data_IF_097326640405
#
_entry.id   IF_097326640405
#
_cell.length_a   1.000
_cell.length_b   1.000
_cell.length_c   1.000
_cell.angle_alpha   90.00
_cell.angle_beta   90.00
_cell.angle_gamma   90.00
#
_symmetry.space_group_name_H-M   'P 1'
#
loop_
_entity.id
_entity.type
_entity.pdbx_description
1 polymer ?
#
# COMPACT_ATOMS: atom_id res chain seq x y z
N UNK A 1 -18.19 -23.36 -20.99
CA UNK A 1 -17.30 -23.22 -19.35
C UNK A 1 -15.66 -23.72 -19.98
N UNK A 2 -15.14 -23.68 -20.36
CA UNK A 2 -13.82 -24.38 -20.69
C UNK A 2 -12.24 -23.78 -20.47
N UNK A 3 -12.60 -22.48 -20.03
CA UNK A 3 -11.05 -21.71 -19.36
C UNK A 3 -10.74 -21.39 -18.39
N UNK A 4 -11.16 -22.43 -17.40
CA UNK A 4 -11.10 -21.98 -15.68
C UNK A 4 -10.21 -22.68 -14.87
N UNK A 5 -9.86 -23.92 -15.78
CA UNK A 5 -8.98 -24.87 -15.24
C UNK A 5 -8.11 -24.95 -16.31
N UNK A 6 -6.82 -23.65 -16.22
CA UNK A 6 -5.46 -24.14 -16.91
C UNK A 6 -4.85 -23.66 -15.74
N UNK A 7 -4.66 -24.65 -15.12
CA UNK A 7 -3.87 -23.90 -13.77
C UNK A 7 -2.58 -22.73 -14.02
N UNK A 8 -1.93 -23.10 -15.23
CA UNK A 8 -0.71 -22.31 -15.61
C UNK A 8 -1.41 -20.74 -16.22
N UNK A 9 -2.57 -20.57 -15.75
CA UNK A 9 -3.48 -19.00 -16.25
C UNK A 9 -4.15 -18.79 -15.02
N UNK A 10 -3.68 -19.49 -13.89
CA UNK A 10 -4.95 -19.27 -12.52
C UNK A 10 -4.16 -18.00 -12.10
N UNK A 11 -2.90 -17.24 -12.16
CA UNK A 11 -2.33 -16.53 -11.75
C UNK A 11 -2.35 -15.54 -12.09
N UNK A 12 -2.64 -15.16 -13.51
CA UNK A 12 -2.62 -14.04 -14.71
C UNK A 12 -4.81 -13.72 -14.06
N UNK A 13 -5.17 -14.59 -14.17
CA UNK A 13 -7.02 -14.55 -14.12
C UNK A 13 -7.45 -14.05 -12.80
N UNK A 14 -6.40 -14.51 -11.77
CA UNK A 14 -7.02 -13.72 -10.42
C UNK A 14 -6.45 -12.56 -10.40
N UNK A 15 -4.73 -12.13 -10.69
CA UNK A 15 -4.33 -10.72 -10.99
C UNK A 15 -5.96 -10.07 -11.95
N UNK A 16 -6.22 -9.59 -12.96
CA UNK A 16 -7.30 -9.74 -13.28
C UNK A 16 -8.69 -9.11 -12.98
N UNK A 17 -9.08 -10.36 -11.95
CA UNK A 17 -10.19 -10.12 -11.23
C UNK A 17 -9.64 -9.27 -10.38
N UNK A 18 -8.35 -9.30 -9.65
CA UNK A 18 -8.20 -8.15 -8.50
C UNK A 18 -8.77 -7.03 -9.27
N UNK A 19 -7.53 -6.89 -10.32
CA UNK A 19 -8.04 -5.11 -10.72
C UNK A 19 -9.05 -4.69 -11.33
N UNK A 20 -10.23 -5.84 -11.57
CA UNK A 20 -11.31 -5.09 -11.68
C UNK A 20 -12.31 -4.41 -10.35
N UNK A 21 -11.89 -5.53 -9.35
CA UNK A 21 -12.14 -5.39 -7.94
C UNK A 21 -11.53 -3.84 -7.79
N UNK A 22 -10.20 -3.87 -7.73
CA UNK A 22 -9.74 -2.24 -7.57
C UNK A 22 -10.90 -1.38 -8.49
N UNK A 23 -11.23 -1.09 -9.58
CA UNK A 23 -11.64 -0.17 -10.22
C UNK A 23 -13.08 0.15 -9.81
N UNK A 24 -13.82 -1.19 -9.07
CA UNK A 24 -15.35 -1.00 -8.63
C UNK A 24 -14.71 -0.99 -7.39
N UNK A 25 -13.99 -0.21 -6.51
CA UNK A 25 -13.71 0.11 -5.30
C UNK A 25 -13.42 -0.67 -4.06
N UNK A 26 -13.95 -2.01 -4.65
CA UNK A 26 -13.75 -3.16 -3.51
C UNK A 26 -12.14 -3.71 -3.83
N UNK A 27 -11.76 -2.76 -2.62
CA UNK A 27 -10.11 -2.79 -2.62
C UNK A 27 -9.85 -4.19 -1.87
N UNK A 28 -10.82 -4.36 -0.93
CA UNK A 28 -10.19 -5.55 0.25
C UNK A 28 -10.74 -7.40 -0.60
N UNK A 29 -11.72 -6.62 -1.62
CA UNK A 29 -11.76 -8.45 -2.46
C UNK A 29 -10.94 -8.19 -3.33
N UNK A 30 -10.25 -7.43 -3.52
CA UNK A 30 -9.13 -7.30 -4.43
C UNK A 30 -7.99 -7.89 -4.35
N UNK A 31 -7.52 -7.45 -2.62
CA UNK A 31 -5.85 -8.16 -2.30
C UNK A 31 -6.69 -9.74 -1.92
N UNK A 32 -7.81 -9.82 -1.64
CA UNK A 32 -7.71 -11.40 -1.62
C UNK A 32 -7.80 -12.07 -2.86
N UNK A 33 -8.20 -11.74 -3.82
CA UNK A 33 -7.92 -12.24 -5.25
C UNK A 33 -6.62 -12.03 -5.12
N UNK A 34 -5.77 -11.12 -5.33
CA UNK A 34 -4.07 -10.98 -5.77
C UNK A 34 -3.28 -11.88 -4.99
N UNK A 35 -3.93 -12.06 -3.62
CA UNK A 35 -3.51 -13.22 -2.77
C UNK A 35 -3.76 -14.79 -2.99
N UNK A 36 -4.85 -14.81 -3.26
CA UNK A 36 -5.30 -16.01 -4.59
C UNK A 36 -4.60 -16.25 -5.32
N UNK A 37 -4.05 -15.25 -6.73
CA UNK A 37 -3.39 -15.53 -7.48
C UNK A 37 -1.63 -15.83 -7.58
N UNK A 38 -1.28 -15.12 -5.92
CA UNK A 38 0.17 -16.17 -5.43
C UNK A 38 0.11 -17.29 -5.13
N UNK A 39 -0.93 -17.59 -4.62
CA UNK A 39 -1.07 -19.11 -4.54
C UNK A 39 -0.99 -19.80 -5.00
N UNK A 40 -1.13 -19.56 -6.87
CA UNK A 40 -1.42 -20.21 -7.99
C UNK A 40 0.24 -21.28 -7.97
N UNK A 41 -0.69 -22.47 -8.24
CA UNK A 41 0.77 -23.15 -8.33
C UNK A 41 1.87 -23.37 -9.25
N UNK A 42 1.35 -22.42 -10.68
CA UNK A 42 1.93 -22.05 -11.96
C UNK A 42 2.27 -20.72 -11.55
N UNK A 43 3.16 -19.98 -11.28
CA UNK A 43 3.50 -18.81 -11.72
C UNK A 43 4.99 -18.58 -12.32
N UNK A 44 5.22 -17.47 -12.78
CA UNK A 44 6.46 -16.92 -12.86
C UNK A 44 6.91 -15.78 -12.15
N UNK A 45 8.17 -15.53 -11.98
CA UNK A 45 8.67 -14.51 -11.19
C UNK A 45 8.23 -13.11 -11.41
N UNK A 46 7.74 -12.85 -12.66
CA UNK A 46 7.39 -11.28 -13.14
C UNK A 46 5.88 -11.11 -12.67
N UNK A 47 5.14 -12.32 -12.93
CA UNK A 47 4.08 -12.60 -12.01
C UNK A 47 3.62 -12.28 -11.19
N UNK A 48 4.59 -12.82 -10.17
CA UNK A 48 4.75 -12.53 -8.59
C UNK A 48 5.21 -11.17 -8.13
N UNK A 49 5.94 -10.69 -9.24
CA UNK A 49 6.52 -8.93 -8.96
C UNK A 49 4.89 -8.21 -9.13
N UNK A 50 4.48 -8.78 -10.00
CA UNK A 50 2.93 -7.95 -11.37
C UNK A 50 1.98 -8.06 -9.54
N UNK A 51 1.79 -9.12 -9.14
CA UNK A 51 1.33 -9.42 -7.91
C UNK A 51 1.36 -8.68 -6.48
N UNK A 52 2.61 -8.72 -5.97
CA UNK A 52 3.38 -7.67 -5.16
C UNK A 52 2.93 -6.11 -5.30
N UNK A 53 3.55 -6.18 -6.62
CA UNK A 53 3.07 -4.14 -6.97
C UNK A 53 1.50 -4.13 -6.92
N UNK A 54 0.63 -4.94 -7.21
CA UNK A 54 -0.82 -4.74 -6.79
C UNK A 54 -1.39 -4.92 -5.67
N UNK A 55 -0.80 -5.61 -4.81
CA UNK A 55 -1.18 -6.07 -3.41
C UNK A 55 -0.67 -4.78 -2.71
N UNK A 56 0.74 -3.85 -2.72
CA UNK A 56 0.92 -2.91 -2.52
C UNK A 56 -0.40 -1.35 -2.71
N UNK A 57 -0.07 -1.29 -3.94
CA UNK A 57 -1.17 -0.32 -4.77
C UNK A 57 -2.62 -0.64 -3.83
N UNK A 58 -3.05 -1.59 -3.32
CA UNK A 58 -4.48 -2.03 -3.08
C UNK A 58 -4.46 -1.65 -1.35
N UNK A 59 -3.00 -1.83 -0.66
CA UNK A 59 -2.73 -1.68 0.51
C UNK A 59 -2.63 0.14 0.85
N UNK A 60 -1.93 1.12 -0.25
CA UNK A 60 -1.88 2.60 -0.36
C UNK A 60 -3.27 2.86 -0.67
N UNK A 61 -4.42 2.17 -1.13
CA UNK A 61 -5.42 2.75 -1.26
C UNK A 61 -5.96 2.81 0.25
N UNK A 62 -6.25 1.32 1.09
CA UNK A 62 -6.92 1.66 2.28
C UNK A 62 -6.10 2.30 3.23
N UNK A 63 -5.07 3.41 3.09
CA UNK A 63 -4.23 4.02 3.40
C UNK A 63 -3.20 3.05 4.44
N UNK A 64 -3.46 1.87 4.55
CA UNK A 64 -2.69 1.14 5.12
C UNK A 64 -1.07 1.08 4.64
N UNK A 65 -0.26 1.95 5.13
CA UNK A 65 1.50 2.31 4.89
C UNK A 65 2.27 1.76 4.88
N UNK A 66 1.76 0.96 5.90
CA UNK A 66 3.11 -0.07 6.43
C UNK A 66 3.04 -1.47 5.54
N UNK A 67 1.69 -1.79 5.22
CA UNK A 67 1.54 -3.27 4.51
C UNK A 67 1.71 -2.96 2.73
N UNK A 68 1.07 -1.32 2.79
CA UNK A 68 1.72 -0.86 1.33
C UNK A 68 3.02 -1.04 1.24
N UNK A 69 3.88 -0.22 1.76
CA UNK A 69 5.48 -0.54 1.71
C UNK A 69 6.37 -1.67 2.18
N UNK A 70 5.72 -2.57 2.90
CA UNK A 70 6.23 -4.18 2.86
C UNK A 70 6.13 -4.70 1.67
N UNK A 71 4.59 -4.78 0.45
CA UNK A 71 5.24 -5.66 -0.76
C UNK A 71 5.89 -4.23 -1.47
N UNK A 72 6.21 -2.87 -1.62
CA UNK A 72 6.54 -2.49 -2.36
C UNK A 72 8.08 -2.71 -2.33
N UNK A 73 8.61 -3.11 -1.27
CA UNK A 73 9.84 -3.20 -1.15
C UNK A 73 10.19 -4.83 -1.25
N UNK A 74 9.46 -5.31 -1.18
CA UNK A 74 9.53 -7.23 -2.02
C UNK A 74 10.37 -6.77 -3.41
N UNK A 75 8.95 -6.10 -4.05
CA UNK A 75 9.19 -5.92 -5.46
C UNK A 75 10.89 -5.10 -6.09
N UNK A 76 11.00 -3.92 -4.79
CA UNK A 76 12.26 -2.99 -5.33
C UNK A 76 13.55 -3.83 -4.76
N UNK A 77 13.50 -4.93 -3.83
CA UNK A 77 14.72 -6.23 -3.90
C UNK A 77 14.77 -7.22 -5.22
N UNK A 78 13.74 -7.37 -5.59
CA UNK A 78 14.06 -8.08 -6.84
C UNK A 78 13.84 -7.53 -7.96
N UNK A 79 13.43 -6.65 -8.45
CA UNK A 79 13.65 -5.43 -9.49
C UNK A 79 13.49 -3.60 -8.99
N UNK A 80 14.05 -3.09 -8.51
CA UNK A 80 14.20 -1.66 -8.56
C UNK A 80 13.64 -0.81 -9.77
N UNK A 81 13.55 -1.23 -10.92
CA UNK A 81 12.77 -0.39 -12.13
C UNK A 81 11.48 -0.88 -12.32
N UNK A 82 11.04 -2.11 -11.45
CA UNK A 82 9.33 -2.51 -12.17
C UNK A 82 8.43 -1.35 -11.71
N UNK A 83 8.21 -0.92 -12.71
CA UNK A 83 7.04 -0.15 -12.94
C UNK A 83 6.92 1.12 -11.94
N UNK A 84 8.12 1.48 -11.73
CA UNK A 84 8.60 2.84 -10.61
C UNK A 84 8.64 3.11 -9.42
N UNK A 85 8.96 1.50 -9.08
CA UNK A 85 8.50 1.24 -7.86
C UNK A 85 9.09 1.65 -6.57
N UNK A 86 10.47 2.29 -6.58
CA UNK A 86 11.06 3.37 -6.10
C UNK A 86 10.80 4.54 -5.27
N UNK A 87 9.83 5.12 -7.37
CA UNK A 87 9.38 6.00 -6.88
C UNK A 87 7.36 6.12 -5.65
N UNK A 88 6.82 5.37 -5.62
CA UNK A 88 5.97 4.73 -4.60
C UNK A 88 6.55 4.21 -3.37
N UNK A 89 7.64 3.91 -3.37
CA UNK A 89 8.16 3.67 -1.95
C UNK A 89 8.18 5.01 -1.31
N UNK A 90 8.65 5.78 -1.88
CA UNK A 90 9.22 7.43 -1.44
C UNK A 90 7.96 8.24 -0.97
N UNK A 91 7.08 8.06 -1.93
CA UNK A 91 5.49 8.49 -1.53
C UNK A 91 4.82 8.22 -0.70
N UNK A 92 4.90 6.54 -0.14
CA UNK A 92 4.33 6.00 0.89
C UNK A 92 5.27 6.57 1.88
N UNK A 93 6.40 6.64 2.34
CA UNK A 93 7.45 7.02 3.23
C UNK A 93 7.03 8.39 3.52
N UNK A 94 6.71 9.36 2.55
CA UNK A 94 6.81 10.64 2.94
C UNK A 94 5.30 10.74 3.69
N UNK A 95 4.27 9.69 3.20
CA UNK A 95 3.08 10.16 3.70
C UNK A 95 2.28 9.78 5.45
N UNK A 96 3.51 8.58 5.34
CA UNK A 96 3.93 7.92 7.37
C UNK A 96 4.71 8.75 7.79
N UNK A 97 5.48 10.06 7.28
CA UNK A 97 6.07 10.88 7.96
C UNK A 97 4.99 11.88 8.40
N UNK A 98 4.36 12.57 7.21
CA UNK A 98 3.33 13.58 7.52
C UNK A 98 1.95 12.73 8.44
N UNK A 99 1.89 11.92 8.59
CA UNK A 99 0.93 11.45 9.53
C UNK A 99 1.80 11.05 11.04
N UNK A 100 2.95 11.20 11.15
CA UNK A 100 3.40 11.25 12.78
C UNK A 100 3.75 12.07 12.69
N UNK A 101 3.93 13.45 12.58
CA UNK A 101 3.82 14.75 13.17
C UNK A 101 2.88 15.16 13.88
N UNK A 102 3.63 15.76 15.22
CA UNK A 102 2.18 15.79 15.86
C UNK A 102 2.66 17.63 15.55
N UNK A 103 1.04 18.08 15.64
CA UNK A 103 1.04 19.20 15.15
C UNK A 103 1.45 20.53 16.38
N UNK A 104 2.83 20.75 16.41
CA UNK A 104 3.47 21.96 17.49
C UNK A 104 2.88 22.75 17.61
N UNK A 105 1.52 23.18 17.79
CA UNK A 105 1.04 24.60 17.91
C UNK A 105 0.34 24.97 19.34
N UNK A 106 0.64 23.62 20.50
CA UNK A 106 -0.43 24.01 21.47
C UNK A 106 0.89 24.18 22.59
N UNK A 107 1.90 24.25 22.37
CA UNK A 107 3.26 24.48 23.54
C UNK A 107 3.31 26.26 23.63
N UNK A 108 2.79 27.42 21.96
CA UNK A 108 2.97 28.13 22.71
C UNK A 108 1.67 28.95 23.35
N UNK A 109 0.37 28.44 22.96
CA UNK A 109 -0.84 29.33 23.74
C UNK A 109 -0.56 29.18 25.58
N UNK A 110 0.00 27.82 26.15
CA UNK A 110 0.15 27.73 27.15
C UNK A 110 1.34 28.55 28.15
N UNK A 111 2.40 28.73 27.73
CA UNK A 111 3.26 29.49 27.99
C UNK A 111 2.64 31.26 28.42
N UNK A 112 2.01 31.69 26.96
CA UNK A 112 2.04 33.23 27.02
C UNK A 112 0.17 32.86 27.81
N UNK A 113 0.06 31.66 28.34
CA UNK A 113 -1.65 32.07 29.53
C UNK A 113 -0.47 32.06 30.81
N UNK A 114 -0.07 31.54 30.79
CA UNK A 114 0.77 31.29 32.36
C UNK A 114 1.61 32.88 32.71
N UNK A 115 1.84 33.62 31.48
CA UNK A 115 2.63 34.45 31.84
C UNK A 115 1.94 35.94 32.31
N UNK A 116 0.84 35.83 31.75
CA UNK A 116 -0.66 36.67 32.12
C UNK A 116 -1.43 36.47 33.35
N UNK A 117 -1.37 35.21 33.80
CA UNK A 117 -1.92 34.72 35.24
C UNK A 117 -0.45 35.42 36.02
N UNK A 118 0.45 35.44 35.60
CA UNK A 118 1.55 35.59 36.91
C UNK A 118 1.80 37.64 36.93
N UNK A 119 1.65 37.95 36.20
CA UNK A 119 1.83 39.81 36.06
C UNK A 119 0.61 40.32 36.66
N UNK A 120 -0.15 40.18 37.40
CA UNK A 120 -1.38 40.60 37.88
C UNK A 120 -1.03 40.55 39.46
N UNK A 121 0.24 40.82 39.96
CA UNK A 121 0.57 40.86 41.71
C UNK A 121 1.70 42.11 41.95
#
# INVERSE_FOLDING_TARGET
EVAMRNPARACSCNTMVGLCRMEQGRTQDAINSFRAGLHAEEKNEREELALYFELANAYEVLRDNNEALYFFEKVRKRDAVFRGVSQRIRKVQAAMAAASEPNASDDDELDAAFDDLLSDD
#
